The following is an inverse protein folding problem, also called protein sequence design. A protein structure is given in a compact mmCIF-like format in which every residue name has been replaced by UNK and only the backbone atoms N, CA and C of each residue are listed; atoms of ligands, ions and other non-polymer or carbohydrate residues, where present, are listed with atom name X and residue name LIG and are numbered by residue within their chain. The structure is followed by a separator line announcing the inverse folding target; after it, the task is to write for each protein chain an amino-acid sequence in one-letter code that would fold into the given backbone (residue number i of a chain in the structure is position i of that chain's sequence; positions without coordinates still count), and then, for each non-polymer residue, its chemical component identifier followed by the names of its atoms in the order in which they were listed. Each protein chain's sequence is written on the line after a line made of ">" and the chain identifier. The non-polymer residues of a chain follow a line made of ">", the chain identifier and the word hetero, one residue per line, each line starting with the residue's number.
data_IF_384276377352
#
_entry.id   IF_384276377352
#
_cell.length_a   1.000
_cell.length_b   1.000
_cell.length_c   1.000
_cell.angle_alpha   90.00
_cell.angle_beta   90.00
_cell.angle_gamma   90.00
#
_symmetry.space_group_name_H-M   'P 1'
#
loop_
_entity.id
_entity.type
_entity.pdbx_description
1 polymer ?
#
# COMPACT_ATOMS: atom_id res chain seq x y z
N UNK A 1 -5.91 31.44 34.87
CA UNK A 1 -4.99 31.28 36.27
C UNK A 1 -4.90 29.65 36.57
N UNK A 2 -4.28 28.98 35.94
CA UNK A 2 -4.09 27.42 36.42
C UNK A 2 -2.63 27.47 36.66
N UNK A 3 -2.38 26.10 37.44
CA UNK A 3 -1.25 26.13 38.39
C UNK A 3 -0.32 25.53 37.59
N UNK A 4 1.20 26.41 38.37
CA UNK A 4 2.52 25.99 37.77
C UNK A 4 2.95 24.74 38.22
N UNK A 5 2.23 23.68 38.20
CA UNK A 5 2.72 22.59 39.06
C UNK A 5 2.62 21.23 37.75
N UNK A 6 2.05 21.24 36.73
CA UNK A 6 1.91 20.55 35.83
C UNK A 6 2.95 20.62 34.68
N UNK A 7 3.64 21.59 34.66
CA UNK A 7 4.11 22.27 33.12
C UNK A 7 6.14 21.54 33.62
N UNK A 8 6.19 20.09 34.10
CA UNK A 8 7.64 19.76 34.42
C UNK A 8 7.48 18.39 33.90
N UNK A 9 7.25 18.28 32.59
CA UNK A 9 8.13 17.30 30.93
C UNK A 9 7.89 18.09 30.13
N UNK A 10 9.43 18.33 29.93
CA UNK A 10 10.14 19.01 28.90
C UNK A 10 9.74 20.18 29.11
N UNK A 11 10.74 20.58 29.52
CA UNK A 11 11.81 21.80 29.91
C UNK A 11 13.29 22.15 28.84
N UNK A 12 12.60 22.35 27.67
CA UNK A 12 13.82 22.55 26.74
C UNK A 12 13.13 23.71 26.07
N UNK A 13 14.07 24.81 25.82
CA UNK A 13 13.99 26.27 25.13
C UNK A 13 13.37 25.42 23.62
N UNK A 14 12.61 26.07 23.53
CA UNK A 14 11.96 25.32 21.72
C UNK A 14 13.30 25.83 20.75
N UNK A 15 13.63 25.48 19.71
CA UNK A 15 14.56 25.66 19.13
C UNK A 15 14.24 26.87 17.98
N UNK A 16 14.86 28.09 17.87
CA UNK A 16 14.63 29.17 16.88
C UNK A 16 13.76 28.49 15.44
N UNK A 17 12.67 28.92 15.91
CA UNK A 17 11.62 28.46 14.25
C UNK A 17 10.33 28.09 14.70
N UNK A 18 10.35 27.50 16.29
CA UNK A 18 9.32 26.37 16.35
C UNK A 18 8.15 26.91 16.52
N UNK A 19 7.17 27.04 15.81
CA UNK A 19 6.14 27.48 16.74
C UNK A 19 4.80 26.73 17.55
N UNK A 20 4.72 27.19 18.25
CA UNK A 20 4.42 26.86 19.47
C UNK A 20 2.90 27.16 19.20
N UNK A 21 1.70 25.57 18.92
CA UNK A 21 0.61 25.81 18.50
C UNK A 21 -0.29 25.36 20.49
N UNK A 22 -1.11 26.30 20.49
CA UNK A 22 -1.69 25.96 21.89
C UNK A 22 -3.45 25.39 21.76
N UNK A 23 -4.05 25.10 22.34
CA UNK A 23 -5.13 24.88 22.43
C UNK A 23 -6.05 26.45 22.72
N UNK A 24 -6.90 26.63 22.47
CA UNK A 24 -8.10 27.70 22.46
C UNK A 24 -8.76 26.86 23.01
N UNK A 25 -8.99 27.43 24.50
CA UNK A 25 -10.44 26.74 25.29
C UNK A 25 -11.68 27.10 25.25
N UNK A 26 -11.69 28.52 24.52
CA UNK A 26 -12.83 29.36 24.27
C UNK A 26 -13.05 29.58 22.80
N UNK A 27 -14.88 29.57 22.55
CA UNK A 27 -14.65 29.68 21.09
C UNK A 27 -16.17 28.53 20.81
N UNK A 28 -17.52 29.26 20.35
CA UNK A 28 -18.36 28.64 19.67
C UNK A 28 -18.74 28.82 18.09
N UNK A 29 -18.70 27.83 17.75
CA UNK A 29 -19.56 27.87 16.14
C UNK A 29 -20.61 28.40 16.36
N UNK A 30 -20.68 29.56 15.47
CA UNK A 30 -22.35 30.07 16.01
C UNK A 30 -22.72 30.03 14.07
N UNK A 31 -24.20 29.52 14.17
CA UNK A 31 -24.74 29.05 13.31
C UNK A 31 -25.45 30.67 12.50
N UNK A 32 -25.13 30.68 11.23
CA UNK A 32 -24.71 32.33 10.07
C UNK A 32 -26.39 32.21 10.13
N UNK A 33 -27.16 31.40 9.83
CA UNK A 33 -28.43 31.88 9.73
C UNK A 33 -29.45 32.99 11.18
N UNK A 34 -28.82 31.98 12.07
CA UNK A 34 -29.69 32.05 13.27
C UNK A 34 -28.77 32.96 14.27
N UNK A 35 -27.57 33.23 14.07
CA UNK A 35 -26.64 33.86 15.12
C UNK A 35 -26.64 33.04 16.37
N UNK A 36 -27.22 31.87 16.62
CA UNK A 36 -26.97 31.09 17.68
C UNK A 36 -25.32 30.27 17.92
N UNK A 37 -25.03 29.90 19.69
CA UNK A 37 -24.32 28.49 19.07
C UNK A 37 -24.81 27.64 18.83
N UNK A 38 -24.15 26.64 18.02
CA UNK A 38 -24.03 25.71 17.73
C UNK A 38 -23.25 24.99 18.53
N UNK A 39 -23.86 23.66 19.66
CA UNK A 39 -23.02 22.99 20.11
C UNK A 39 -22.48 21.63 19.30
N UNK A 40 -21.79 21.44 19.79
CA UNK A 40 -21.11 20.13 19.11
C UNK A 40 -21.33 18.96 19.04
N UNK A 41 -22.14 18.11 18.23
CA UNK A 41 -22.73 16.87 17.90
C UNK A 41 -21.81 15.66 17.38
N UNK A 42 -21.92 14.41 17.71
CA UNK A 42 -21.60 13.73 16.80
C UNK A 42 -22.35 13.31 15.51
N UNK A 43 -21.61 12.50 14.43
CA UNK A 43 -22.37 12.08 13.91
C UNK A 43 -23.20 11.25 13.95
N UNK A 44 -24.67 11.55 13.12
CA UNK A 44 -25.33 11.11 13.45
C UNK A 44 -25.99 10.20 15.05
N UNK A 45 -25.04 11.04 15.84
CA UNK A 45 -25.24 10.54 17.34
C UNK A 45 -25.86 11.63 18.11
N UNK A 46 -25.48 11.60 19.43
CA UNK A 46 -26.32 12.55 20.19
C UNK A 46 -24.93 13.74 20.88
N UNK A 47 -25.47 14.59 21.42
CA UNK A 47 -24.63 15.41 22.04
C UNK A 47 -23.50 15.25 22.92
N UNK A 48 -22.36 15.15 22.90
CA UNK A 48 -21.50 14.65 23.85
C UNK A 48 -21.83 15.29 25.34
N UNK A 49 -21.41 15.15 25.93
CA UNK A 49 -21.69 15.93 27.85
C UNK A 49 -19.62 16.42 27.83
N UNK A 50 -19.86 17.41 27.57
CA UNK A 50 -18.16 17.98 28.00
C UNK A 50 -17.94 18.89 28.89
N UNK A 51 -17.42 18.71 29.75
CA UNK A 51 -16.99 19.96 30.43
C UNK A 51 -16.40 20.51 30.78
N UNK A 52 -16.52 22.11 30.94
CA UNK A 52 -15.93 23.56 30.63
C UNK A 52 -14.34 23.72 30.50
N UNK A 53 -13.68 22.07 30.92
CA UNK A 53 -12.22 23.01 31.05
C UNK A 53 -12.05 21.56 29.94
N UNK A 54 -12.81 20.49 29.53
CA UNK A 54 -12.02 19.32 28.04
C UNK A 54 -11.85 19.60 27.15
N UNK A 55 -10.90 19.29 27.02
CA UNK A 55 -10.36 19.18 24.67
C UNK A 55 -11.73 18.45 24.77
N UNK A 56 -12.50 19.49 23.62
CA UNK A 56 -13.77 18.90 22.65
C UNK A 56 -12.72 17.76 21.51
N UNK A 57 -11.56 17.51 21.79
CA UNK A 57 -10.59 16.84 20.26
C UNK A 57 -10.17 15.37 21.27
N UNK A 58 -10.27 14.74 22.43
CA UNK A 58 -10.09 14.05 22.76
C UNK A 58 -12.06 13.22 23.28
N UNK A 59 -12.55 14.02 23.41
CA UNK A 59 -14.47 13.71 23.81
C UNK A 59 -14.36 13.03 21.88
N UNK A 60 -13.69 13.92 20.88
CA UNK A 60 -13.93 13.49 19.43
C UNK A 60 -13.09 12.05 19.39
N UNK A 61 -12.32 12.26 19.71
CA UNK A 61 -11.37 11.34 19.37
C UNK A 61 -11.53 9.22 19.94
N UNK A 62 -12.22 9.95 21.49
CA UNK A 62 -12.57 8.60 22.21
C UNK A 62 -13.79 8.36 21.48
N UNK A 63 -14.99 8.77 21.21
CA UNK A 63 -16.09 8.91 20.29
C UNK A 63 -15.60 8.32 18.81
N UNK A 64 -14.61 8.36 18.08
CA UNK A 64 -14.43 8.21 16.97
C UNK A 64 -14.09 6.83 16.63
N UNK A 65 -12.90 6.28 17.80
CA UNK A 65 -12.12 4.82 17.85
C UNK A 65 -13.06 3.92 18.98
N UNK A 66 -14.22 4.60 19.21
CA UNK A 66 -14.51 3.56 20.28
C UNK A 66 -15.56 2.38 19.68
N UNK A 67 -15.70 1.09 20.06
CA UNK A 67 -16.46 0.03 19.77
C UNK A 67 -18.10 0.35 19.09
N UNK A 68 -18.94 1.16 19.90
CA UNK A 68 -20.04 2.02 19.45
C UNK A 68 -20.16 2.24 18.48
N UNK A 69 -18.80 3.26 17.65
CA UNK A 69 -18.67 3.95 16.34
C UNK A 69 -18.70 2.73 15.00
N UNK A 70 -20.08 2.64 14.53
CA UNK A 70 -19.70 1.52 13.99
C UNK A 70 -19.20 1.77 12.13
N UNK A 71 -19.62 3.03 12.37
CA UNK A 71 -18.41 3.93 11.14
C UNK A 71 -17.46 3.52 10.78
N UNK A 72 -16.68 3.80 12.19
CA UNK A 72 -15.20 3.30 12.59
C UNK A 72 -14.72 2.12 11.95
N UNK A 73 -15.43 1.19 12.48
CA UNK A 73 -15.47 -0.24 12.73
C UNK A 73 -15.69 -1.11 10.77
N UNK A 74 -16.41 -0.64 10.87
CA UNK A 74 -16.64 -1.00 9.18
C UNK A 74 -16.08 -0.60 8.47
N UNK A 75 -15.35 0.96 8.45
CA UNK A 75 -14.53 1.09 7.26
C UNK A 75 -12.94 0.94 7.60
N UNK A 76 -12.84 0.80 8.74
CA UNK A 76 -11.62 0.14 9.28
C UNK A 76 -11.33 -1.28 8.43
N UNK A 77 -12.00 -2.30 8.59
CA UNK A 77 -11.94 -3.38 8.14
C UNK A 77 -12.42 -3.56 7.08
N UNK A 78 -12.90 -2.62 6.34
CA UNK A 78 -13.33 -2.76 4.24
C UNK A 78 -12.06 -2.39 3.66
N UNK A 79 -11.06 -1.26 4.99
CA UNK A 79 -9.92 -0.98 3.89
C UNK A 79 -8.68 -2.25 4.24
N UNK A 80 -8.91 -2.40 5.47
CA UNK A 80 -7.98 -3.86 5.31
C UNK A 80 -8.42 -4.95 4.21
N UNK A 81 -9.28 -5.35 4.15
CA UNK A 81 -10.12 -6.28 3.62
C UNK A 81 -9.72 -5.64 2.03
N UNK A 82 -9.94 -4.56 1.59
CA UNK A 82 -9.14 -3.59 0.46
C UNK A 82 -7.89 -3.96 0.04
N UNK A 83 -7.07 -3.93 0.99
CA UNK A 83 -5.23 -3.74 0.93
C UNK A 83 -4.88 -4.84 0.52
N UNK A 84 -5.69 -6.11 0.90
CA UNK A 84 -5.10 -8.10 0.99
C UNK A 84 -5.93 -8.16 0.00
N UNK A 85 -7.21 -7.59 -0.98
CA UNK A 85 -8.17 -8.34 -1.75
C UNK A 85 -7.93 -7.83 -2.96
N UNK A 86 -7.73 -6.21 -2.58
CA UNK A 86 -7.67 -5.38 -4.29
C UNK A 86 -9.26 -4.83 -4.37
N UNK A 87 -10.46 -4.84 -3.71
CA UNK A 87 -11.40 -4.55 -3.86
C UNK A 87 -12.29 -4.53 -2.23
N UNK A 88 -13.02 -3.73 -1.96
CA UNK A 88 -13.59 -3.76 -0.70
C UNK A 88 -15.05 -4.39 -0.52
N UNK A 89 -15.64 -4.53 0.27
CA UNK A 89 -16.82 -5.33 0.46
C UNK A 89 -17.57 -4.17 0.52
N UNK A 90 -17.24 -2.55 0.44
CA UNK A 90 -17.74 -1.98 0.27
C UNK A 90 -17.20 -1.28 -0.69
N UNK A 91 -17.86 -0.85 -2.08
CA UNK A 91 -16.63 -0.63 -3.35
C UNK A 91 -17.39 1.01 -3.98
N UNK A 92 -16.77 1.87 -4.33
CA UNK A 92 -15.23 2.02 -3.61
C UNK A 92 -15.22 2.10 -2.26
N UNK A 93 -13.67 1.97 -1.44
CA UNK A 93 -13.41 1.49 -0.13
C UNK A 93 -14.13 2.66 0.34
N UNK A 94 -14.33 4.46 0.41
CA UNK A 94 -14.45 4.91 1.34
C UNK A 94 -15.85 5.41 1.09
N UNK A 95 -16.76 5.03 0.37
CA UNK A 95 -17.82 5.11 -0.62
C UNK A 95 -18.69 4.28 0.40
N UNK A 96 -18.89 5.04 1.76
CA UNK A 96 -20.53 4.43 2.79
C UNK A 96 -21.82 5.27 2.51
N UNK A 97 -22.53 4.58 1.84
CA UNK A 97 -23.98 5.50 1.34
C UNK A 97 -25.09 3.97 1.50
N UNK A 98 -26.10 4.52 1.88
CA UNK A 98 -27.16 3.57 1.84
C UNK A 98 -27.57 3.30 0.34
N UNK A 99 -27.13 3.93 -0.61
CA UNK A 99 -27.38 3.70 -2.08
C UNK A 99 -26.07 3.01 -2.53
N UNK A 100 -25.30 2.29 -1.83
CA UNK A 100 -24.08 1.51 -2.15
C UNK A 100 -23.75 1.02 -0.87
N UNK A 101 -24.80 -0.48 -0.67
CA UNK A 101 -24.78 -1.69 0.09
C UNK A 101 -22.97 -2.52 0.07
N UNK A 102 -22.52 -3.10 0.88
CA UNK A 102 -21.81 -3.70 1.07
C UNK A 102 -22.03 -5.31 -0.32
N UNK A 103 -21.16 -5.98 -0.39
CA UNK A 103 -21.47 -6.83 -1.59
C UNK A 103 -22.08 -8.09 -0.57
N UNK A 104 -21.38 -7.87 0.86
CA UNK A 104 -21.90 -9.15 1.87
C UNK A 104 -21.63 -8.40 2.97
N UNK A 105 -23.14 -7.85 3.12
CA UNK A 105 -23.64 -7.19 4.76
C UNK A 105 -23.14 -8.13 6.11
N UNK A 106 -23.72 -9.15 5.79
CA UNK A 106 -23.21 -10.37 7.38
C UNK A 106 -21.58 -10.38 7.34
N UNK A 107 -20.69 -10.40 5.98
CA UNK A 107 -19.40 -11.01 6.32
C UNK A 107 -18.89 -9.41 7.03
N UNK A 108 -19.07 -8.38 6.40
CA UNK A 108 -18.74 -6.79 6.95
C UNK A 108 -19.14 -6.38 8.22
N UNK A 109 -20.05 -6.94 8.75
CA UNK A 109 -20.74 -6.70 10.11
C UNK A 109 -19.87 -8.30 11.24
N UNK A 110 -19.58 -9.45 10.89
CA UNK A 110 -18.71 -10.00 11.17
C UNK A 110 -17.63 -9.84 11.89
N UNK A 111 -16.72 -9.32 10.33
CA UNK A 111 -15.69 -8.92 10.60
C UNK A 111 -15.10 -7.24 11.81
N UNK A 112 -16.19 -6.26 11.52
CA UNK A 112 -16.25 -5.41 12.35
C UNK A 112 -16.53 -5.78 13.98
N UNK A 113 -17.17 -6.70 14.34
CA UNK A 113 -17.78 -6.87 15.42
C UNK A 113 -16.24 -7.76 16.19
N UNK A 114 -15.98 -8.76 15.19
CA UNK A 114 -14.71 -9.17 15.54
C UNK A 114 -13.51 -8.84 15.80
N UNK A 115 -13.42 -7.33 14.90
CA UNK A 115 -12.30 -6.30 15.21
C UNK A 115 -12.66 -5.54 16.64
N UNK A 116 -13.98 -5.29 16.85
CA UNK A 116 -13.92 -4.48 18.61
C UNK A 116 -14.15 -5.73 19.36
N UNK A 117 -14.79 -6.97 18.95
CA UNK A 117 -14.14 -7.78 20.45
C UNK A 117 -12.14 -8.19 21.05
N UNK A 118 -11.77 -8.18 19.37
CA UNK A 118 -10.18 -7.74 19.82
C UNK A 118 -9.64 -6.52 19.72
N UNK A 119 -10.75 -5.76 20.83
CA UNK A 119 -9.49 -4.47 20.69
C UNK A 119 -8.92 -4.00 19.63
N UNK A 120 -9.65 -3.97 18.92
CA UNK A 120 -8.96 -3.20 17.55
C UNK A 120 -7.57 -3.66 16.92
N UNK A 121 -6.78 -4.91 16.98
CA UNK A 121 -6.59 -5.58 16.60
C UNK A 121 -5.91 -5.50 14.65
N UNK A 122 -5.32 -4.45 14.92
CA UNK A 122 -4.99 -4.74 12.72
C UNK A 122 -4.32 -6.42 12.59
N UNK A 123 -3.78 -6.95 13.13
CA UNK A 123 -3.22 -7.97 13.06
C UNK A 123 -3.54 -8.86 13.33
N UNK A 124 -4.35 -8.99 14.08
CA UNK A 124 -5.54 -9.99 14.39
C UNK A 124 -6.39 -10.05 12.99
N UNK A 125 -6.95 -9.13 12.73
CA UNK A 125 -8.25 -8.93 11.92
C UNK A 125 -7.09 -9.26 10.21
N UNK A 126 -6.01 -8.88 9.68
CA UNK A 126 -5.28 -9.98 8.65
C UNK A 126 -5.14 -10.94 8.68
N UNK A 127 -4.89 -11.33 10.19
CA UNK A 127 -4.68 -12.82 10.05
C UNK A 127 -5.70 -14.12 10.29
N UNK A 128 -6.87 -13.31 9.99
CA UNK A 128 -8.13 -13.67 9.93
C UNK A 128 -8.63 -13.85 8.80
N UNK A 129 -8.80 -12.62 7.72
CA UNK A 129 -8.89 -12.81 6.49
C UNK A 129 -7.51 -13.18 5.47
N UNK A 130 -6.56 -13.65 5.95
CA UNK A 130 -5.16 -14.30 5.37
C UNK A 130 -5.20 -15.79 5.23
N UNK A 131 -6.15 -16.47 6.40
CA UNK A 131 -6.30 -17.72 6.88
C UNK A 131 -7.86 -18.31 6.39
N UNK A 132 -8.87 -16.98 5.88
CA UNK A 132 -10.11 -17.33 5.03
C UNK A 132 -9.45 -18.28 3.97
N UNK A 133 -11.40 -19.06 3.26
CA UNK A 133 -10.84 -19.38 2.04
C UNK A 133 -10.84 -18.68 1.03
N UNK A 134 -11.62 -17.36 1.32
CA UNK A 134 -11.60 -16.48 0.27
C UNK A 134 -10.72 -15.87 -0.18
N UNK A 135 -9.47 -15.36 0.89
CA UNK A 135 -8.10 -15.55 0.91
C UNK A 135 -7.37 -15.83 -0.42
N UNK A 136 -7.69 -17.61 -0.09
CA UNK A 136 -6.58 -18.68 -0.25
C UNK A 136 -7.30 -18.68 -1.51
N UNK A 137 -8.36 -18.26 -2.33
CA UNK A 137 -8.63 -19.12 -3.83
C UNK A 137 -7.75 -18.47 -4.65
N UNK A 138 -7.39 -19.28 -6.11
CA UNK A 138 -6.50 -19.25 -7.19
C UNK A 138 -7.58 -17.65 -7.91
N UNK A 139 -6.31 -17.18 -8.77
CA UNK A 139 -6.86 -16.20 -9.62
C UNK A 139 -7.67 -17.01 -11.01
N UNK A 140 -7.37 -18.25 -11.13
CA UNK A 140 -7.80 -18.84 -12.41
C UNK A 140 -9.33 -19.00 -12.58
N UNK A 141 -9.94 -18.57 -13.10
CA UNK A 141 -11.49 -18.69 -13.20
C UNK A 141 -11.91 -19.90 -13.97
N UNK A 142 -13.31 -19.91 -14.19
CA UNK A 142 -13.84 -20.91 -15.03
C UNK A 142 -15.09 -20.47 -15.67
N UNK A 143 -16.18 -20.78 -16.28
CA UNK A 143 -17.12 -20.32 -17.06
C UNK A 143 -18.14 -19.38 -16.33
N UNK A 144 -18.28 -20.18 -15.17
CA UNK A 144 -19.38 -19.09 -14.67
C UNK A 144 -19.12 -17.99 -13.43
N UNK A 145 -17.60 -18.09 -13.31
CA UNK A 145 -17.62 -16.92 -12.16
C UNK A 145 -16.29 -15.96 -12.96
N UNK A 146 -15.38 -16.51 -14.18
CA UNK A 146 -14.89 -15.22 -14.89
C UNK A 146 -14.97 -14.05 -15.45
N UNK A 147 -16.73 -13.48 -14.91
CA UNK A 147 -16.85 -12.14 -15.21
C UNK A 147 -17.10 -11.34 -13.39
N UNK A 148 -17.22 -12.37 -12.61
CA UNK A 148 -17.12 -12.07 -11.18
C UNK A 148 -16.14 -10.98 -10.46
N UNK A 149 -16.38 -10.16 -10.58
CA UNK A 149 -15.62 -8.57 -10.54
C UNK A 149 -16.01 -8.64 -8.69
N UNK A 150 -17.27 -8.55 -7.98
CA UNK A 150 -18.02 -8.62 -6.82
C UNK A 150 -17.75 -9.35 -5.50
N UNK A 151 -18.22 -10.81 -5.54
CA UNK A 151 -18.55 -11.64 -4.62
C UNK A 151 -17.40 -12.30 -3.92
N UNK A 152 -16.13 -12.13 -4.89
CA UNK A 152 -14.43 -12.80 -4.43
C UNK A 152 -14.91 -14.27 -4.37
N UNK A 153 -15.20 -14.82 -5.93
CA UNK A 153 -15.45 -16.03 -6.01
C UNK A 153 -14.03 -16.66 -6.85
N UNK A 154 -12.57 -15.89 -7.07
CA UNK A 154 -11.39 -16.10 -7.41
C UNK A 154 -10.79 -14.85 -6.74
N UNK A 155 -9.18 -15.09 -6.53
CA UNK A 155 -8.31 -14.02 -6.54
C UNK A 155 -8.37 -12.80 -7.75
N UNK A 156 -8.29 -11.94 -7.19
CA UNK A 156 -8.38 -10.40 -8.18
C UNK A 156 -6.85 -10.13 -8.45
N UNK A 157 -5.85 -9.82 -9.55
CA UNK A 157 -4.89 -10.00 -9.73
C UNK A 157 -5.08 -8.03 -9.92
N UNK A 158 -4.48 -7.77 -9.51
CA UNK A 158 -3.69 -5.96 -8.66
C UNK A 158 -2.24 -6.42 -9.68
N UNK A 159 -2.26 -4.86 -10.36
CA UNK A 159 -0.87 -4.83 -10.33
C UNK A 159 0.27 -3.67 -9.40
N UNK A 160 0.75 -4.01 -8.73
CA UNK A 160 1.51 -3.71 -7.35
C UNK A 160 1.39 -2.17 -7.78
N UNK A 161 1.76 -1.82 -6.39
CA UNK A 161 2.03 -0.16 -5.94
C UNK A 161 3.00 0.63 -7.02
N UNK A 162 3.40 1.61 -7.29
CA UNK A 162 4.42 2.09 -7.65
C UNK A 162 5.66 1.55 -6.62
N UNK A 163 5.32 2.11 -5.35
CA UNK A 163 6.78 1.76 -4.45
C UNK A 163 6.45 -0.01 -4.34
N UNK A 164 5.50 -0.11 -4.04
CA UNK A 164 5.78 -2.14 -4.19
C UNK A 164 6.92 -2.87 -5.13
N UNK A 165 6.43 -2.00 -6.60
CA UNK A 165 7.03 -2.32 -7.83
C UNK A 165 8.48 -2.16 -8.25
N UNK A 166 8.63 -0.76 -7.68
CA UNK A 166 10.11 -0.59 -7.49
C UNK A 166 10.57 -1.42 -6.17
N UNK A 167 10.18 -1.27 -4.99
CA UNK A 167 10.99 -1.92 -4.18
C UNK A 167 11.61 -3.77 -4.74
N UNK A 168 10.26 -4.16 -5.44
CA UNK A 168 10.38 -5.49 -6.01
C UNK A 168 11.71 -5.47 -7.09
N UNK A 169 11.68 -4.86 -7.80
CA UNK A 169 12.63 -4.29 -8.71
C UNK A 169 14.28 -3.99 -8.14
N UNK A 170 14.20 -3.44 -7.21
CA UNK A 170 15.71 -3.41 -6.36
C UNK A 170 15.72 -4.40 -5.68
N UNK A 171 14.80 -5.35 -4.90
CA UNK A 171 15.12 -6.62 -4.48
C UNK A 171 15.94 -7.63 -5.41
N UNK A 172 14.72 -7.80 -6.23
CA UNK A 172 15.00 -8.70 -7.25
C UNK A 172 16.86 -8.17 -8.13
N UNK A 173 16.87 -6.95 -8.50
CA UNK A 173 18.10 -6.97 -8.89
C UNK A 173 19.43 -6.59 -8.04
N UNK A 174 19.20 -6.68 -6.79
CA UNK A 174 19.88 -6.24 -5.42
C UNK A 174 20.36 -4.61 -5.31
N UNK A 175 19.73 -3.99 -6.53
CA UNK A 175 19.98 -2.35 -6.89
C UNK A 175 19.36 -1.70 -5.74
N UNK A 176 19.68 -1.11 -4.87
CA UNK A 176 18.57 -0.24 -4.23
C UNK A 176 18.68 1.15 -4.93
N UNK A 177 17.43 1.44 -4.58
CA UNK A 177 16.92 3.03 -4.95
C UNK A 177 17.75 4.34 -4.42
N UNK A 178 18.16 5.10 -4.76
CA UNK A 178 18.71 5.97 -3.95
C UNK A 178 17.10 7.62 -4.13
N UNK A 179 16.99 7.63 -2.78
CA UNK A 179 16.14 8.80 -2.16
C UNK A 179 16.99 10.21 -2.05
N UNK A 180 16.52 11.49 -2.86
CA UNK A 180 17.41 12.69 -2.37
C UNK A 180 17.18 12.63 -0.60
N UNK A 181 17.83 13.24 -0.38
CA UNK A 181 17.34 13.75 1.22
C UNK A 181 17.40 12.28 2.51
N UNK A 182 17.23 10.55 1.88
CA UNK A 182 17.32 9.69 2.43
C UNK A 182 18.54 9.15 2.43
N UNK A 183 18.64 7.68 3.61
CA UNK A 183 19.86 7.48 3.62
C UNK A 183 20.42 5.99 2.61
N UNK A 184 21.29 5.78 2.17
CA UNK A 184 20.73 4.58 1.02
C UNK A 184 20.21 3.30 1.75
N UNK A 185 19.26 2.04 0.78
CA UNK A 185 18.92 1.32 1.29
C UNK A 185 17.38 1.76 1.67
N UNK A 186 16.94 3.18 1.84
CA UNK A 186 15.33 3.31 2.47
C UNK A 186 14.38 2.88 1.28
N UNK A 187 13.46 2.00 1.18
CA UNK A 187 12.57 1.45 0.31
C UNK A 187 11.58 2.66 0.10
N UNK A 188 10.59 2.43 -1.36
CA UNK A 188 9.79 3.03 -1.48
C UNK A 188 8.84 3.08 -0.89
N UNK A 189 8.65 2.20 -0.21
CA UNK A 189 6.90 2.08 0.88
C UNK A 189 7.66 2.39 2.30
N UNK A 190 8.77 2.76 2.18
CA UNK A 190 9.27 3.24 3.73
C UNK A 190 9.25 5.35 3.52
N UNK A 191 8.74 5.72 2.52
CA UNK A 191 8.94 7.04 2.03
C UNK A 191 8.34 7.63 3.40
N UNK A 192 8.56 9.29 3.60
CA UNK A 192 7.61 9.69 4.76
C UNK A 192 6.62 10.55 4.24
N UNK A 193 6.91 10.71 2.82
CA UNK A 193 5.42 11.36 2.06
C UNK A 193 5.88 11.47 0.90
N UNK A 194 4.69 11.92 0.50
CA UNK A 194 4.20 11.81 -1.42
C UNK A 194 5.58 12.65 -2.24
N UNK A 195 6.07 13.90 -1.73
CA UNK A 195 7.00 14.89 -2.24
C UNK A 195 7.86 14.48 -3.16
N UNK A 196 8.39 13.03 -2.87
CA UNK A 196 9.61 12.34 -3.46
C UNK A 196 9.53 12.57 -4.99
N UNK A 197 10.10 13.50 -5.27
CA UNK A 197 10.14 13.69 -7.15
C UNK A 197 11.20 12.80 -7.96
N UNK A 198 10.20 11.38 -7.81
CA UNK A 198 10.64 10.20 -8.49
C UNK A 198 10.08 9.66 -9.77
N UNK A 199 10.21 9.59 -10.90
CA UNK A 199 9.53 9.66 -12.40
C UNK A 199 9.25 8.37 -12.25
N UNK A 200 9.79 7.08 -12.05
CA UNK A 200 9.09 6.17 -11.82
C UNK A 200 7.94 5.74 -11.00
N UNK A 201 7.79 6.17 -9.90
CA UNK A 201 7.00 6.35 -8.80
C UNK A 201 5.23 6.82 -9.35
N UNK A 202 5.61 8.67 -9.73
CA UNK A 202 4.69 9.01 -10.43
C UNK A 202 4.30 8.77 -11.70
N UNK A 203 4.37 8.27 -12.61
CA UNK A 203 4.58 7.00 -13.58
C UNK A 203 3.58 6.57 -13.49
N UNK A 204 3.94 5.59 -11.90
CA UNK A 204 3.16 4.08 -11.79
C UNK A 204 1.79 4.65 -10.82
N UNK A 205 1.15 5.82 -11.10
CA UNK A 205 0.17 6.33 -10.13
C UNK A 205 0.60 6.88 -8.51
N UNK A 206 1.85 7.12 -8.11
CA UNK A 206 1.99 7.91 -7.10
C UNK A 206 1.17 8.74 -6.89
N UNK A 207 -0.08 9.25 -5.81
CA UNK A 207 -0.96 9.85 -5.37
C UNK A 207 -0.11 11.42 -4.74
N UNK A 208 -0.13 12.34 -5.45
CA UNK A 208 -0.05 13.82 -4.19
C UNK A 208 -0.26 13.87 -2.63
N UNK A 209 0.47 13.99 -2.08
CA UNK A 209 0.32 14.18 -0.69
C UNK A 209 -0.85 15.10 -0.17
N UNK A 210 -1.28 16.01 -0.91
CA UNK A 210 -2.51 16.79 -0.59
C UNK A 210 -3.86 16.29 -0.82
N UNK A 211 -3.89 14.75 -1.25
CA UNK A 211 -5.25 13.89 -1.80
C UNK A 211 -4.78 12.89 -0.54
N UNK A 212 -5.91 12.65 -0.32
CA UNK A 212 -6.28 11.64 1.25
C UNK A 212 -7.13 10.70 0.59
N UNK A 213 -7.53 10.63 -0.82
CA UNK A 213 -8.20 9.81 -1.25
C UNK A 213 -7.77 8.10 -2.15
N UNK A 214 -8.43 6.71 -1.43
CA UNK A 214 -7.72 5.84 -1.66
C UNK A 214 -7.39 5.49 -3.57
N UNK A 215 -9.16 6.36 -3.79
CA UNK A 215 -9.51 5.68 -4.88
C UNK A 215 -8.58 6.80 -6.02
N UNK A 216 -7.77 7.78 -5.58
CA UNK A 216 -6.94 8.55 -6.80
C UNK A 216 -5.50 7.69 -7.22
N UNK A 217 -5.43 6.46 -6.53
CA UNK A 217 -4.40 5.55 -7.03
C UNK A 217 -4.93 5.18 -8.64
N UNK A 218 -4.56 5.34 -9.47
CA UNK A 218 -4.60 4.61 -11.04
C UNK A 218 -3.82 3.29 -10.73
N UNK A 219 -4.65 1.88 -10.46
CA UNK A 219 -4.68 0.84 -10.60
C UNK A 219 -4.24 -0.17 -12.33
N UNK A 220 -4.97 1.01 -13.37
CA UNK A 220 -4.50 0.21 -14.24
C UNK A 220 -3.81 0.53 -15.44
N UNK A 221 -3.05 -0.85 -16.33
CA UNK A 221 -1.86 -0.19 -17.24
C UNK A 221 -2.08 0.96 -17.85
N UNK A 222 -1.53 1.88 -17.81
CA UNK A 222 -1.43 2.54 -19.05
C UNK A 222 0.12 2.54 -19.99
N UNK A 223 -0.30 3.46 -21.17
CA UNK A 223 1.31 3.20 -22.02
C UNK A 223 2.42 3.53 -21.62
N UNK A 224 2.41 4.71 -20.53
CA UNK A 224 3.85 5.30 -19.79
C UNK A 224 4.15 4.76 -19.31
N UNK A 225 3.39 3.62 -18.02
CA UNK A 225 4.05 2.57 -17.77
C UNK A 225 4.86 1.40 -18.59
N UNK A 226 4.23 1.23 -19.21
CA UNK A 226 4.37 0.30 -20.33
C UNK A 226 6.02 0.60 -21.07
N UNK A 227 5.95 2.15 -21.67
CA UNK A 227 7.33 2.92 -21.83
C UNK A 227 8.44 2.34 -20.88
N UNK A 228 7.96 2.85 -19.75
CA UNK A 228 9.00 2.76 -18.36
C UNK A 228 9.64 1.86 -18.16
N UNK A 229 8.72 0.29 -18.57
CA UNK A 229 9.52 -1.02 -17.93
C UNK A 229 9.88 -1.23 -19.21
N UNK A 230 9.91 -0.65 -20.36
CA UNK A 230 10.43 -0.95 -22.03
C UNK A 230 11.96 -0.42 -21.76
N UNK A 231 11.73 0.27 -21.79
CA UNK A 231 12.99 1.20 -21.92
C UNK A 231 13.57 3.03 -20.97
N UNK A 232 12.70 2.46 -19.76
CA UNK A 232 12.88 3.39 -18.98
C UNK A 232 14.27 3.28 -17.88
N UNK A 233 14.78 4.32 -17.50
CA UNK A 233 16.11 4.72 -16.67
C UNK A 233 16.44 3.29 -15.92
N UNK A 234 15.15 3.23 -14.89
CA UNK A 234 14.94 2.83 -13.89
C UNK A 234 15.86 1.79 -13.53
N UNK A 235 14.80 0.53 -14.97
CA UNK A 235 15.52 -1.47 -14.99
C UNK A 235 16.93 -0.88 -15.59
N UNK A 236 16.71 -0.29 -16.82
CA UNK A 236 18.47 -0.97 -17.57
C UNK A 236 19.35 -0.32 -16.52
N UNK A 237 19.42 0.44 -16.05
CA UNK A 237 20.56 1.29 -15.03
C UNK A 237 20.69 -0.50 -14.11
N UNK A 238 19.65 -0.80 -13.66
CA UNK A 238 19.92 -1.63 -12.90
C UNK A 238 20.43 -3.10 -13.32
N UNK A 239 19.83 -3.18 -14.04
CA UNK A 239 20.90 -4.51 -14.86
C UNK A 239 21.86 -4.24 -15.39
N UNK A 240 22.31 -3.27 -15.83
CA UNK A 240 23.37 -2.62 -16.56
C UNK A 240 24.40 -2.75 -15.18
N UNK A 241 24.24 -2.61 -13.85
CA UNK A 241 25.13 -2.52 -12.79
C UNK A 241 26.25 -3.26 -12.64
N UNK A 242 27.32 -3.65 -12.51
CA UNK A 242 28.15 -4.40 -12.46
C UNK A 242 27.90 -4.99 -11.12
N UNK A 243 27.54 -4.13 -9.94
CA UNK A 243 27.25 -5.23 -8.91
C UNK A 243 26.14 -5.51 -8.59
N UNK A 244 25.10 -5.60 -9.30
CA UNK A 244 23.72 -6.30 -9.35
C UNK A 244 24.04 -7.92 -8.90
N UNK A 245 22.67 -8.62 -8.51
CA UNK A 245 22.89 -10.01 -7.69
C UNK A 245 23.09 -10.51 -9.07
N UNK A 246 23.12 -10.56 -10.38
CA UNK A 246 23.87 -11.35 -11.40
C UNK A 246 24.65 -11.20 -12.35
N UNK A 247 25.40 -9.56 -12.17
CA UNK A 247 26.97 -9.49 -12.07
C UNK A 247 27.54 -9.84 -10.79
N UNK A 248 27.34 -10.65 -9.71
CA UNK A 248 28.13 -11.36 -8.43
C UNK A 248 28.55 -12.55 -9.33
N UNK A 249 27.04 -13.18 -9.79
CA UNK A 249 26.65 -14.90 -9.93
C UNK A 249 28.04 -14.86 -11.26
N UNK A 250 27.48 -13.66 -12.09
CA UNK A 250 28.41 -13.78 -13.48
C UNK A 250 30.22 -13.95 -12.99
N UNK A 251 30.45 -12.54 -11.88
CA UNK A 251 32.25 -12.65 -12.01
C UNK A 251 32.24 -13.94 -10.56
N UNK A 252 31.52 -14.50 -9.95
CA UNK A 252 31.78 -16.15 -9.48
C UNK A 252 31.84 -17.22 -10.41
N UNK A 253 31.64 -16.63 -11.78
CA UNK A 253 31.66 -18.17 -12.42
C UNK A 253 30.25 -19.04 -12.11
N UNK A 254 29.09 -19.18 -11.53
CA UNK A 254 28.49 -19.87 -11.33
C UNK A 254 27.66 -20.58 -12.62
N UNK A 255 27.33 -21.80 -12.55
CA UNK A 255 26.69 -22.85 -13.30
C UNK A 255 25.38 -21.73 -13.94
N UNK A 256 25.37 -21.96 -15.41
CA UNK A 256 24.11 -21.29 -16.00
C UNK A 256 23.04 -21.50 -15.23
N UNK A 257 22.67 -23.12 -14.83
CA UNK A 257 21.52 -23.61 -14.32
C UNK A 257 21.37 -23.08 -13.00
N UNK A 258 22.38 -22.57 -12.79
CA UNK A 258 22.32 -22.05 -10.72
C UNK A 258 21.93 -20.65 -11.24
N UNK A 259 22.10 -19.79 -12.16
CA UNK A 259 22.20 -18.37 -12.52
C UNK A 259 20.55 -18.60 -12.86
N UNK A 260 20.27 -19.28 -13.94
CA UNK A 260 18.51 -19.53 -14.56
C UNK A 260 17.89 -19.51 -12.93
N UNK A 261 18.09 -20.28 -12.54
CA UNK A 261 17.35 -20.97 -11.18
C UNK A 261 17.37 -19.59 -9.76
N UNK A 262 18.59 -19.28 -9.73
CA UNK A 262 18.22 -17.57 -8.99
C UNK A 262 17.77 -16.64 -9.07
N UNK A 263 17.87 -16.40 -10.66
CA UNK A 263 16.78 -15.25 -11.48
C UNK A 263 15.58 -15.45 -11.00
N UNK A 264 15.02 -16.35 -11.35
CA UNK A 264 13.56 -17.36 -10.97
C UNK A 264 13.20 -16.85 -9.53
N UNK A 265 14.24 -17.02 -8.97
CA UNK A 265 13.71 -17.13 -7.70
C UNK A 265 13.43 -15.78 -6.88
N UNK A 266 14.56 -14.62 -7.35
CA UNK A 266 14.51 -13.49 -7.13
C UNK A 266 13.42 -12.67 -7.87
N UNK A 267 13.15 -12.81 -8.91
CA UNK A 267 12.02 -12.34 -9.47
C UNK A 267 10.63 -12.68 -9.50
N UNK A 268 10.32 -13.95 -9.41
CA UNK A 268 8.93 -14.79 -9.51
C UNK A 268 9.04 -15.28 -8.18
N UNK A 269 9.91 -15.68 -7.06
CA UNK A 269 9.37 -16.55 -6.07
C UNK A 269 9.03 -17.87 -5.96
N UNK A 270 9.47 -18.52 -7.49
CA UNK A 270 9.72 -19.90 -7.45
C UNK A 270 10.65 -20.29 -8.73
N UNK A 271 10.58 -21.90 -9.00
CA UNK A 271 11.82 -22.33 -9.74
C UNK A 271 11.28 -22.30 -11.02
N UNK A 272 12.02 -22.11 -12.10
CA UNK A 272 11.69 -22.11 -13.80
C UNK A 272 11.40 -23.47 -13.83
N UNK A 273 10.20 -23.81 -15.02
CA UNK A 273 9.91 -24.90 -15.83
C UNK A 273 10.67 -25.39 -16.70
N UNK A 274 10.23 -26.41 -17.35
CA UNK A 274 11.45 -27.32 -18.24
C UNK A 274 11.34 -26.03 -19.37
N UNK A 275 10.20 -25.70 -20.73
CA UNK A 275 10.52 -24.65 -21.10
C UNK A 275 10.88 -23.44 -20.73
N UNK A 276 10.71 -23.15 -19.80
CA UNK A 276 11.35 -21.45 -19.72
C UNK A 276 13.20 -21.48 -19.38
N UNK A 277 13.63 -22.89 -18.88
CA UNK A 277 15.40 -23.14 -18.90
C UNK A 277 15.41 -23.32 -20.16
N UNK A 278 14.59 -24.14 -21.36
CA UNK A 278 15.11 -24.16 -22.44
C UNK A 278 14.98 -23.29 -23.82
N UNK A 279 14.20 -22.27 -23.63
CA UNK A 279 14.05 -21.13 -23.79
C UNK A 279 15.10 -19.84 -23.42
N UNK A 280 15.22 -20.09 -22.21
CA UNK A 280 16.68 -19.16 -21.59
C UNK A 280 18.07 -20.11 -22.29
N UNK A 281 18.16 -20.91 -22.64
CA UNK A 281 19.25 -21.54 -22.84
C UNK A 281 19.16 -21.17 -24.60
N UNK A 282 18.54 -21.43 -24.97
CA UNK A 282 18.28 -21.10 -26.69
C UNK A 282 18.59 -19.41 -26.72
N UNK A 283 18.30 -18.91 -26.41
CA UNK A 283 18.48 -17.46 -25.93
C UNK A 283 20.01 -17.09 -25.72
N UNK A 284 20.55 -17.68 -24.75
CA UNK A 284 21.79 -17.32 -23.84
C UNK A 284 23.00 -18.06 -25.64
N UNK A 285 22.62 -19.19 -25.94
CA UNK A 285 23.25 -19.90 -27.44
C UNK A 285 23.25 -18.81 -28.31
N UNK A 286 22.33 -18.00 -28.83
CA UNK A 286 22.28 -17.25 -29.75
C UNK A 286 22.80 -16.12 -29.54
N UNK A 287 22.89 -15.52 -28.48
CA UNK A 287 23.27 -14.23 -27.90
C UNK A 287 25.09 -14.24 -28.31
N UNK A 288 25.68 -13.22 -29.19
CA UNK A 288 26.72 -12.49 -29.39
C UNK A 288 27.54 -11.79 -28.03
N UNK A 289 26.64 -11.27 -27.21
CA UNK A 289 26.93 -10.38 -25.88
C UNK A 289 26.28 -11.50 -25.09
N UNK A 290 27.30 -11.95 -23.66
CA UNK A 290 26.68 -12.91 -23.16
C UNK A 290 25.95 -12.39 -21.42
N UNK A 291 26.48 -10.98 -21.33
CA UNK A 291 26.36 -10.21 -20.77
C UNK A 291 24.89 -10.25 -20.87
N UNK A 292 24.99 -8.97 -21.92
CA UNK A 292 23.57 -8.62 -22.51
C UNK A 292 22.59 -9.73 -22.27
N UNK A 293 22.65 -11.03 -23.00
CA UNK A 293 21.89 -11.80 -22.63
C UNK A 293 21.23 -12.18 -21.38
N UNK A 294 22.24 -12.15 -20.65
CA UNK A 294 21.36 -12.42 -19.61
C UNK A 294 20.84 -11.47 -18.64
N UNK A 295 21.17 -9.84 -18.67
CA UNK A 295 20.40 -9.13 -18.51
C UNK A 295 18.90 -8.83 -19.28
N UNK A 296 18.89 -9.37 -20.81
CA UNK A 296 17.94 -9.94 -21.25
C UNK A 296 16.66 -10.40 -20.61
N UNK A 297 17.44 -11.69 -20.16
CA UNK A 297 16.59 -12.59 -19.70
C UNK A 297 15.85 -11.84 -18.40
N UNK A 298 17.16 -11.31 -17.23
CA UNK A 298 16.30 -10.46 -16.09
C UNK A 298 14.98 -9.68 -16.62
N UNK A 299 15.67 -8.93 -17.53
CA UNK A 299 14.11 -7.67 -18.32
C UNK A 299 13.12 -8.43 -18.62
N UNK A 300 13.30 -9.35 -18.93
CA UNK A 300 11.48 -10.09 -19.20
C UNK A 300 11.18 -11.18 -18.26
N UNK A 301 11.86 -11.23 -17.36
CA UNK A 301 11.30 -11.65 -15.88
C UNK A 301 10.69 -10.35 -15.06
N UNK A 302 11.35 -9.39 -15.32
CA UNK A 302 10.66 -8.15 -14.63
C UNK A 302 9.47 -7.64 -15.14
N UNK A 303 9.54 -7.59 -16.56
CA UNK A 303 8.30 -7.51 -17.71
C UNK A 303 7.28 -8.08 -17.77
N UNK A 304 7.17 -9.25 -16.90
CA UNK A 304 6.28 -10.47 -17.12
C UNK A 304 5.06 -10.34 -16.47
N UNK A 305 4.02 -10.64 -16.60
CA UNK A 305 2.85 -10.02 -16.42
C UNK A 305 2.84 -11.19 -14.91
N UNK A 306 3.49 -12.10 -14.38
CA UNK A 306 3.36 -12.55 -13.18
C UNK A 306 4.08 -12.06 -12.42
N UNK A 307 5.13 -11.17 -12.72
CA UNK A 307 6.11 -10.07 -11.80
C UNK A 307 5.39 -8.83 -11.21
N UNK A 308 4.82 -8.15 -12.40
CA UNK A 308 3.65 -6.80 -12.56
C UNK A 308 2.68 -7.35 -11.68
N UNK A 309 1.77 -8.36 -11.10
CA UNK A 309 0.24 -8.16 -11.05
C UNK A 309 0.43 -9.32 -9.45
N UNK A 310 0.24 -9.03 -8.45
CA UNK A 310 -0.02 -9.71 -7.37
C UNK A 310 -1.24 -10.59 -7.86
N UNK A 311 -1.29 -12.15 -7.77
CA UNK A 311 -2.22 -13.09 -7.84
C UNK A 311 -1.90 -14.41 -7.18
#
# INVERSE_FOLDING_TARGET
>A
KRDPAEDKVAAGNPPPGAELIFLDRAGEVVQPRTNKPMPPRFLGGEAPTIAPEQDRREVLANWLASGDNSYFTRATVNRIWYHLLGRGIVDPVDDFRDSNPASNEELLNALAKDFVAHRFDVKHTIRTIMNSRTYQLSAATNETNKDDNKYFSHAVTRLHTAEQLLDAICSATGVPEKFAGLPMGTRATQLPDGEVNHVFLKTFGQPARELACECEREHDSNLAQALQLINGPTIHEKLRNPSNRLGQLLAASKPEAEIIEQLYLWTLSRTPNEAEIKAVGEHLQKAADKRKAWEDVQWALINSKEFLFRH
#
